data_IF_982612332439
#
_entry.id   IF_982612332439
#
_cell.length_a   1.000
_cell.length_b   1.000
_cell.length_c   1.000
_cell.angle_alpha   90.00
_cell.angle_beta   90.00
_cell.angle_gamma   90.00
#
_symmetry.space_group_name_H-M   'P 1'
#
loop_
_entity.id
_entity.type
_entity.pdbx_description
1 polymer ?
#
# COMPACT_ATOMS: atom_id res chain seq x y z
N UNK A 1 -20.13 39.42 -15.48
CA UNK A 1 -20.46 37.78 -16.30
C UNK A 1 -19.54 37.05 -15.60
N UNK A 2 -20.20 36.30 -15.22
CA UNK A 2 -19.78 34.85 -14.47
C UNK A 2 -19.82 33.24 -15.07
N UNK A 3 -20.05 33.45 -16.27
CA UNK A 3 -19.77 32.15 -16.88
C UNK A 3 -19.21 31.47 -16.93
N UNK A 4 -18.12 32.11 -16.34
CA UNK A 4 -16.98 30.96 -16.90
C UNK A 4 -15.49 30.60 -16.24
N UNK A 5 -15.99 31.28 -14.81
CA UNK A 5 -15.49 30.39 -13.23
C UNK A 5 -15.85 29.36 -13.18
N UNK A 6 -15.05 28.53 -12.94
CA UNK A 6 -14.78 26.86 -12.51
C UNK A 6 -16.08 26.82 -11.09
N UNK A 7 -16.03 27.96 -10.18
CA UNK A 7 -16.86 28.53 -8.93
C UNK A 7 -18.00 28.49 -9.12
N UNK A 8 -18.41 28.53 -10.53
CA UNK A 8 -20.23 28.89 -10.72
C UNK A 8 -20.32 28.05 -11.48
N UNK A 9 -20.22 26.61 -11.60
CA UNK A 9 -20.86 25.50 -12.76
C UNK A 9 -21.66 25.08 -11.74
N UNK A 10 -22.07 24.93 -10.44
CA UNK A 10 -22.99 24.93 -9.55
C UNK A 10 -24.36 25.75 -9.71
N UNK A 11 -23.75 27.08 -10.67
CA UNK A 11 -25.07 28.12 -10.94
C UNK A 11 -25.46 28.19 -11.86
N UNK A 12 -24.70 27.80 -13.17
CA UNK A 12 -25.07 27.40 -14.31
C UNK A 12 -26.06 26.15 -14.09
N UNK A 13 -25.93 25.50 -13.43
CA UNK A 13 -26.81 24.25 -13.70
C UNK A 13 -28.18 24.87 -13.29
N UNK A 14 -28.56 25.33 -12.13
CA UNK A 14 -29.66 26.12 -11.51
C UNK A 14 -30.04 27.29 -12.65
N UNK A 15 -29.00 27.45 -12.76
CA UNK A 15 -30.47 28.85 -13.87
C UNK A 15 -30.62 28.37 -15.32
N UNK A 16 -29.64 27.35 -15.56
CA UNK A 16 -29.95 26.26 -16.58
C UNK A 16 -31.14 25.81 -16.59
N UNK A 17 -31.39 25.02 -15.09
CA UNK A 17 -32.95 24.03 -14.41
C UNK A 17 -34.21 25.46 -14.58
N UNK A 18 -33.87 26.39 -13.90
CA UNK A 18 -34.73 27.60 -14.22
C UNK A 18 -34.93 28.47 -15.17
N UNK A 19 -34.12 28.24 -16.32
CA UNK A 19 -34.30 29.26 -17.64
C UNK A 19 -35.25 27.94 -18.31
N UNK A 20 -34.88 26.72 -18.31
CA UNK A 20 -35.73 25.62 -18.70
C UNK A 20 -37.53 25.49 -18.11
N UNK A 21 -37.52 25.38 -16.96
CA UNK A 21 -38.53 25.60 -16.18
C UNK A 21 -39.31 26.76 -16.86
N UNK A 22 -38.96 27.72 -16.91
CA UNK A 22 -39.51 29.03 -17.58
C UNK A 22 -40.05 28.85 -18.84
N UNK A 23 -39.27 28.41 -19.51
CA UNK A 23 -39.72 28.25 -21.13
C UNK A 23 -40.84 27.06 -21.42
N UNK A 24 -40.64 26.27 -20.36
CA UNK A 24 -41.88 25.03 -20.35
C UNK A 24 -43.13 25.64 -20.06
N UNK A 25 -43.11 26.91 -19.06
CA UNK A 25 -44.05 27.22 -18.40
C UNK A 25 -44.77 28.53 -19.23
N UNK A 26 -43.86 28.73 -20.32
CA UNK A 26 -44.12 29.96 -21.17
C UNK A 26 -44.79 29.19 -22.45
N UNK A 27 -44.27 28.41 -22.64
CA UNK A 27 -45.23 27.70 -24.12
C UNK A 27 -46.64 26.97 -23.38
N UNK A 28 -47.34 27.77 -24.62
CA UNK A 28 -48.96 27.48 -24.79
C UNK A 28 -49.08 25.65 -24.82
N UNK A 29 -49.98 25.12 -23.69
CA UNK A 29 -50.12 23.61 -23.64
C UNK A 29 -50.37 23.27 -25.10
N UNK A 30 -48.88 22.25 -25.09
CA UNK A 30 -49.35 21.02 -26.32
C UNK A 30 -50.43 20.69 -26.20
N UNK A 31 -51.16 19.93 -27.30
CA UNK A 31 -52.34 19.52 -27.26
C UNK A 31 -51.90 18.16 -26.79
N UNK A 32 -53.33 17.35 -26.47
CA UNK A 32 -53.14 16.17 -25.26
C UNK A 32 -52.58 15.52 -25.61
N UNK A 33 -52.49 14.84 -27.26
CA UNK A 33 -51.82 13.69 -27.94
C UNK A 33 -50.51 13.61 -27.38
N UNK A 34 -49.82 14.89 -27.86
CA UNK A 34 -48.03 14.69 -27.66
C UNK A 34 -47.61 14.63 -26.14
N UNK A 35 -48.75 15.45 -25.36
CA UNK A 35 -48.45 14.84 -23.73
C UNK A 35 -48.50 13.51 -23.57
N UNK A 36 -49.71 12.54 -24.01
CA UNK A 36 -49.71 11.22 -23.88
C UNK A 36 -48.46 10.17 -24.62
N UNK A 37 -48.36 10.75 -25.75
CA UNK A 37 -46.91 9.99 -26.24
C UNK A 37 -45.57 10.10 -25.18
N UNK A 38 -45.68 11.11 -24.70
CA UNK A 38 -44.15 11.84 -24.13
C UNK A 38 -44.85 10.75 -22.61
N UNK A 39 -45.92 10.60 -21.72
CA UNK A 39 -46.26 10.23 -20.93
C UNK A 39 -45.73 8.68 -21.26
N UNK A 40 -46.18 7.95 -22.61
CA UNK A 40 -45.88 6.53 -23.26
C UNK A 40 -44.48 6.40 -23.02
N UNK A 41 -43.90 7.46 -23.66
CA UNK A 41 -42.53 6.95 -24.14
C UNK A 41 -41.60 7.47 -22.43
N UNK A 42 -42.28 7.91 -21.44
CA UNK A 42 -41.53 8.11 -20.02
C UNK A 42 -42.13 6.99 -19.36
N UNK A 43 -43.21 6.12 -19.32
CA UNK A 43 -44.43 5.21 -19.24
C UNK A 43 -43.11 3.79 -19.67
N UNK A 44 -42.64 3.95 -20.76
CA UNK A 44 -41.59 2.40 -21.01
C UNK A 44 -40.07 2.64 -21.21
N UNK A 45 -39.74 3.87 -20.77
CA UNK A 45 -38.58 3.96 -19.72
C UNK A 45 -38.66 3.59 -18.59
N UNK A 46 -39.47 3.70 -17.85
CA UNK A 46 -39.90 3.58 -16.27
C UNK A 46 -39.70 1.91 -16.35
N UNK A 47 -40.60 1.22 -17.08
CA UNK A 47 -40.89 -0.35 -17.38
C UNK A 47 -39.54 -1.13 -18.10
N UNK A 48 -38.77 -0.31 -18.72
CA UNK A 48 -37.42 -1.36 -18.82
C UNK A 48 -36.59 -0.93 -17.90
N UNK A 49 -36.08 0.10 -16.95
CA UNK A 49 -35.36 0.70 -15.79
C UNK A 49 -36.21 -0.12 -14.60
N UNK A 50 -37.40 -0.42 -14.86
CA UNK A 50 -37.82 -1.33 -13.24
C UNK A 50 -37.57 -2.74 -13.51
N UNK A 51 -37.18 -3.41 -14.89
CA UNK A 51 -36.72 -4.91 -15.46
C UNK A 51 -35.74 -5.36 -14.93
N UNK A 52 -34.51 -3.91 -14.69
CA UNK A 52 -32.94 -4.39 -15.13
C UNK A 52 -32.76 -4.40 -13.09
N UNK A 53 -33.71 -3.36 -12.69
CA UNK A 53 -33.43 -3.43 -10.81
C UNK A 53 -34.36 -4.54 -9.91
N UNK A 54 -35.26 -5.55 -10.84
CA UNK A 54 -36.11 -6.51 -10.17
C UNK A 54 -35.58 -8.11 -10.16
N UNK A 55 -34.56 -8.45 -10.94
CA UNK A 55 -34.04 -9.72 -10.71
C UNK A 55 -34.19 -10.46 -9.32
N UNK A 56 -35.02 -11.68 -8.93
CA UNK A 56 -34.95 -12.97 -8.01
C UNK A 56 -33.69 -13.57 -8.29
N UNK A 57 -32.80 -13.14 -8.64
CA UNK A 57 -31.45 -13.67 -8.57
C UNK A 57 -30.40 -13.79 -7.44
N UNK A 58 -30.39 -12.98 -6.45
CA UNK A 58 -29.77 -12.60 -5.38
C UNK A 58 -30.23 -14.31 -4.57
N UNK A 59 -31.55 -14.62 -4.71
CA UNK A 59 -31.66 -15.59 -3.49
C UNK A 59 -31.39 -17.24 -4.07
N UNK A 60 -31.01 -17.30 -5.71
CA UNK A 60 -30.81 -18.98 -6.18
C UNK A 60 -29.18 -18.79 -6.41
N UNK A 61 -28.47 -18.15 -5.86
CA UNK A 61 -26.77 -17.77 -5.70
C UNK A 61 -26.64 -18.11 -4.08
N UNK A 62 -27.17 -17.82 -3.24
CA UNK A 62 -26.90 -17.72 -1.86
C UNK A 62 -27.74 -19.71 -1.69
N UNK A 63 -28.51 -20.16 -2.28
CA UNK A 63 -28.69 -21.68 -2.43
C UNK A 63 -27.92 -22.52 -3.16
N UNK A 64 -27.33 -21.75 -3.94
CA UNK A 64 -26.17 -22.52 -4.94
C UNK A 64 -24.73 -22.29 -4.23
N UNK A 65 -24.61 -21.93 -2.90
CA UNK A 65 -23.54 -21.41 -2.43
C UNK A 65 -23.76 -21.80 -1.24
N UNK A 66 -24.64 -22.43 -0.82
CA UNK A 66 -24.76 -22.97 0.69
C UNK A 66 -24.16 -24.35 0.47
N UNK A 67 -23.40 -24.57 1.57
CA UNK A 67 -22.22 -25.30 1.66
C UNK A 67 -21.42 -26.05 1.47
N UNK A 68 -20.37 -24.55 0.13
CA UNK A 68 -19.51 -24.79 -0.35
C UNK A 68 -18.35 -24.02 1.02
N UNK A 69 -17.38 -24.83 0.87
CA UNK A 69 -16.17 -23.90 2.12
C UNK A 69 -15.22 -23.46 1.11
N UNK A 70 -15.43 -22.40 1.03
CA UNK A 70 -14.58 -21.15 0.12
C UNK A 70 -12.92 -20.86 0.53
N UNK A 71 -13.05 -21.66 1.85
CA UNK A 71 -11.29 -21.74 1.69
C UNK A 71 -10.40 -22.85 1.12
N UNK A 72 -11.32 -23.99 0.89
CA UNK A 72 -10.75 -25.30 0.16
C UNK A 72 -11.31 -25.44 -1.38
N UNK A 73 -11.90 -24.75 -1.93
CA UNK A 73 -12.69 -24.61 -2.96
C UNK A 73 -12.09 -23.85 -3.76
N UNK A 74 -11.41 -25.06 -5.02
CA UNK A 74 -10.70 -24.10 -6.56
C UNK A 74 -11.75 -23.14 -6.99
N UNK A 75 -10.94 -22.25 -7.73
CA UNK A 75 -11.64 -21.17 -8.64
C UNK A 75 -12.12 -21.51 -9.72
N UNK A 76 -11.99 -22.57 -10.13
CA UNK A 76 -12.24 -22.86 -11.29
C UNK A 76 -13.77 -23.21 -11.17
N UNK A 77 -13.74 -24.13 -9.95
CA UNK A 77 -15.24 -24.47 -9.16
C UNK A 77 -16.46 -23.59 -8.95
N UNK A 78 -15.62 -22.96 -8.07
CA UNK A 78 -16.10 -21.97 -8.24
C UNK A 78 -17.13 -20.96 -8.87
N UNK A 79 -15.69 -20.22 -10.16
CA UNK A 79 -16.88 -20.21 -11.58
C UNK A 79 -17.37 -20.55 -11.37
N UNK A 80 -17.23 -22.06 -11.81
CA UNK A 80 -18.36 -22.93 -12.59
C UNK A 80 -19.81 -22.87 -11.93
N UNK A 81 -19.95 -22.61 -10.54
CA UNK A 81 -21.08 -22.60 -9.92
C UNK A 81 -21.96 -20.94 -9.67
N UNK A 82 -21.13 -20.16 -11.07
CA UNK A 82 -22.15 -18.98 -11.64
C UNK A 82 -22.80 -19.23 -12.56
N UNK A 83 -23.81 -18.67 -13.01
CA UNK A 83 -24.61 -18.41 -13.84
C UNK A 83 -23.66 -17.66 -14.95
N UNK A 84 -24.32 -17.97 -16.69
CA UNK A 84 -23.87 -17.22 -17.44
C UNK A 84 -23.66 -15.48 -17.27
N UNK A 85 -24.68 -15.15 -16.69
CA UNK A 85 -25.22 -13.80 -16.60
C UNK A 85 -24.28 -13.08 -15.72
N UNK A 86 -24.32 -13.95 -14.37
CA UNK A 86 -23.63 -13.36 -13.17
C UNK A 86 -21.85 -13.50 -13.64
N UNK A 87 -21.44 -14.30 -14.46
CA UNK A 87 -20.27 -14.52 -14.82
C UNK A 87 -19.60 -13.42 -16.21
N UNK A 88 -20.88 -12.59 -16.71
CA UNK A 88 -20.86 -11.45 -17.84
C UNK A 88 -20.76 -9.88 -16.83
N UNK A 89 -21.80 -10.20 -15.63
CA UNK A 89 -21.89 -9.06 -14.94
C UNK A 89 -20.34 -9.00 -14.43
N UNK A 90 -20.08 -9.85 -13.69
CA UNK A 90 -18.77 -9.33 -12.96
C UNK A 90 -17.77 -9.44 -13.86
N UNK A 91 -17.28 -10.15 -15.35
CA UNK A 91 -16.90 -9.36 -15.91
C UNK A 91 -16.73 -7.75 -16.38
N UNK A 92 -18.10 -7.47 -16.42
CA UNK A 92 -18.35 -6.32 -17.14
C UNK A 92 -18.10 -5.09 -15.74
N UNK A 93 -18.56 -5.48 -14.86
CA UNK A 93 -17.32 -4.81 -13.53
C UNK A 93 -16.06 -4.61 -13.28
N UNK A 94 -15.17 -5.85 -14.00
CA UNK A 94 -13.85 -6.25 -13.88
C UNK A 94 -13.26 -4.82 -15.09
N UNK A 95 -14.17 -5.06 -15.92
CA UNK A 95 -13.56 -4.12 -17.00
C UNK A 95 -13.97 -2.73 -17.01
N UNK A 96 -14.92 -2.10 -15.94
CA UNK A 96 -14.95 -0.96 -15.76
C UNK A 96 -14.96 -0.13 -14.47
N UNK A 97 -13.69 0.05 -13.87
CA UNK A 97 -12.74 -0.05 -12.37
C UNK A 97 -13.94 1.32 -11.64
N UNK A 98 -13.92 2.33 -13.18
CA UNK A 98 -14.72 3.27 -12.17
C UNK A 98 -16.08 3.35 -12.15
N UNK A 99 -16.81 1.86 -12.56
CA UNK A 99 -18.78 1.93 -12.25
C UNK A 99 -18.84 2.01 -10.43
N UNK A 100 -19.94 2.50 -10.28
CA UNK A 100 -19.96 2.16 -9.23
C UNK A 100 -19.90 0.83 -8.07
N UNK A 101 -20.39 0.11 -8.99
CA UNK A 101 -20.67 -1.44 -8.52
C UNK A 101 -19.03 -1.95 -8.19
N UNK A 102 -17.80 -1.54 -9.02
CA UNK A 102 -16.52 -1.96 -9.34
C UNK A 102 -15.69 -1.26 -8.24
N UNK A 103 -16.28 0.03 -7.80
CA UNK A 103 -15.76 0.55 -6.59
C UNK A 103 -16.14 0.29 -5.31
N UNK A 104 -17.89 -0.30 -5.30
CA UNK A 104 -18.03 -1.00 -4.01
C UNK A 104 -17.35 -2.36 -3.86
N UNK A 105 -16.95 -2.96 -4.83
CA UNK A 105 -15.99 -4.06 -4.89
C UNK A 105 -15.02 -3.94 -4.07
N UNK A 106 -14.10 -3.23 -4.92
CA UNK A 106 -12.32 -2.26 -4.59
C UNK A 106 -12.70 -1.74 -3.67
N UNK A 107 -13.29 -1.44 -2.67
CA UNK A 107 -14.03 -0.72 -1.69
C UNK A 107 -12.54 -0.91 -0.85
N UNK A 108 -11.62 -0.09 -0.63
CA UNK A 108 -10.61 -0.38 -0.28
C UNK A 108 -10.39 -0.64 1.45
N UNK A 109 -11.53 0.38 1.78
CA UNK A 109 -11.85 0.38 3.34
C UNK A 109 -12.32 -1.27 3.73
N UNK A 110 -13.02 -2.07 3.04
CA UNK A 110 -13.71 -3.44 3.02
C UNK A 110 -12.87 -4.34 3.42
N UNK A 111 -11.71 -4.20 2.18
CA UNK A 111 -10.66 -5.36 1.96
C UNK A 111 -9.23 -4.95 2.92
N UNK A 112 -9.41 -3.91 3.78
CA UNK A 112 -8.16 -3.33 4.54
C UNK A 112 -8.79 -3.51 6.09
N UNK A 113 -10.48 -3.97 6.57
CA UNK A 113 -10.63 -4.07 7.76
C UNK A 113 -9.77 -4.61 8.40
N UNK A 114 -9.28 -6.14 7.70
CA UNK A 114 -7.87 -6.67 8.98
C UNK A 114 -6.45 -6.53 8.15
N UNK A 115 -6.21 -5.50 7.45
CA UNK A 115 -5.39 -4.80 7.48
C UNK A 115 -4.29 -4.17 8.48
N UNK A 116 -2.84 -4.87 9.18
CA UNK A 116 -2.41 -4.45 10.02
C UNK A 116 -1.64 -3.03 9.45
N UNK A 117 -1.67 -2.27 11.00
CA UNK A 117 -0.66 -0.86 10.43
C UNK A 117 0.53 -1.55 10.52
N UNK A 118 1.98 -1.09 9.95
CA UNK A 118 3.17 -1.26 9.93
C UNK A 118 3.63 -1.39 11.33
N UNK A 119 4.46 -2.11 11.95
CA UNK A 119 4.72 -1.79 13.28
C UNK A 119 5.92 -0.69 13.65
N UNK A 120 6.23 -0.28 12.74
CA UNK A 120 7.24 1.08 13.32
C UNK A 120 6.08 2.50 12.97
N UNK A 121 4.85 2.49 12.71
CA UNK A 121 3.75 3.43 12.93
C UNK A 121 2.99 3.45 13.92
N UNK A 122 3.19 2.58 14.62
CA UNK A 122 1.97 1.89 16.20
C UNK A 122 3.06 3.04 17.15
N UNK A 123 1.73 4.02 17.84
CA UNK A 123 2.04 5.17 18.66
C UNK A 123 2.22 4.07 20.36
N UNK A 124 2.99 3.61 20.51
CA UNK A 124 3.58 2.97 21.61
C UNK A 124 3.44 1.38 21.96
N UNK A 125 4.16 0.47 21.15
CA UNK A 125 3.77 -0.61 20.10
C UNK A 125 3.68 -1.37 21.50
N UNK A 126 2.93 -2.44 21.82
CA UNK A 126 3.16 -3.84 22.97
C UNK A 126 4.31 -4.62 22.47
N UNK A 127 5.07 -5.42 23.07
CA UNK A 127 6.12 -5.74 22.85
C UNK A 127 5.96 -7.12 21.72
N UNK A 128 4.64 -7.55 22.11
CA UNK A 128 3.80 -8.97 21.22
C UNK A 128 3.78 -8.27 20.11
N UNK A 129 3.33 -7.47 19.32
CA UNK A 129 3.47 -6.44 17.93
C UNK A 129 4.88 -5.90 17.53
N UNK A 130 5.65 -6.34 18.13
CA UNK A 130 7.46 -6.05 17.66
C UNK A 130 8.06 -7.12 17.09
N UNK A 131 8.56 -7.08 16.31
CA UNK A 131 9.66 -8.07 15.53
C UNK A 131 10.38 -8.84 16.97
N UNK A 132 11.00 -9.37 16.91
CA UNK A 132 12.13 -10.13 18.32
C UNK A 132 13.56 -9.81 17.49
N UNK A 133 14.54 -9.05 18.42
CA UNK A 133 15.54 -8.39 17.99
C UNK A 133 16.58 -10.16 18.44
N UNK A 134 16.96 -10.64 17.47
CA UNK A 134 17.96 -11.60 17.02
C UNK A 134 19.23 -11.14 17.48
N UNK A 135 19.65 -12.47 18.48
CA UNK A 135 21.27 -12.17 19.08
C UNK A 135 22.54 -12.64 18.08
N UNK A 136 23.21 -11.35 18.29
CA UNK A 136 24.16 -11.53 17.11
C UNK A 136 25.32 -12.23 17.92
N UNK A 137 25.95 -12.92 17.60
CA UNK A 137 27.00 -13.67 17.85
C UNK A 137 28.38 -12.95 18.22
N UNK A 138 28.91 -12.70 19.40
CA UNK A 138 29.91 -11.70 20.21
C UNK A 138 31.06 -11.61 19.10
N UNK A 139 31.73 -12.75 18.17
CA UNK A 139 32.71 -12.79 17.50
C UNK A 139 32.20 -11.94 16.31
N UNK A 140 31.72 -11.28 16.12
CA UNK A 140 30.99 -10.83 14.86
C UNK A 140 31.53 -8.85 15.35
N UNK A 141 30.88 -8.55 16.61
CA UNK A 141 31.15 -7.36 17.25
C UNK A 141 32.28 -6.72 17.14
N UNK A 142 33.37 -7.12 16.70
CA UNK A 142 34.93 -6.46 16.69
C UNK A 142 35.03 -5.85 15.53
N UNK A 143 33.80 -5.77 14.28
CA UNK A 143 34.11 -4.77 13.28
C UNK A 143 34.28 -3.64 13.36
N UNK A 144 35.31 -3.08 12.46
CA UNK A 144 35.53 -1.21 12.08
C UNK A 144 34.46 -0.91 11.16
N UNK A 145 33.27 0.20 11.93
CA UNK A 145 32.34 0.34 11.04
C UNK A 145 32.32 1.32 9.84
N UNK A 146 31.97 0.73 9.11
CA UNK A 146 31.86 1.27 7.35
C UNK A 146 30.90 2.30 7.18
N UNK A 147 30.79 3.21 7.03
CA UNK A 147 29.46 4.08 6.61
C UNK A 147 28.84 4.19 5.61
N UNK A 148 29.51 3.55 4.55
CA UNK A 148 29.03 2.90 3.27
C UNK A 148 27.66 2.11 3.33
N UNK A 149 28.74 0.64 4.35
CA UNK A 149 27.07 -0.60 4.30
C UNK A 149 26.12 0.11 4.65
N UNK A 150 26.01 1.57 5.26
CA UNK A 150 24.78 1.89 6.14
C UNK A 150 23.29 2.28 4.47
N UNK A 151 24.25 2.46 3.34
CA UNK A 151 23.34 2.36 2.41
C UNK A 151 22.70 1.74 2.00
N UNK A 152 23.43 0.13 2.09
CA UNK A 152 23.00 -0.80 1.94
C UNK A 152 21.43 -1.17 2.79
N UNK A 153 21.78 -0.79 4.21
CA UNK A 153 20.66 -0.99 5.10
C UNK A 153 19.56 -0.19 5.01
N UNK A 154 19.67 1.35 4.49
CA UNK A 154 18.79 2.08 4.29
C UNK A 154 18.01 1.36 2.85
N UNK A 155 18.89 0.55 1.51
CA UNK A 155 18.14 0.16 0.75
C UNK A 155 17.12 -0.89 0.91
N UNK A 156 17.79 -1.65 2.23
CA UNK A 156 17.30 -2.42 2.55
C UNK A 156 15.97 -2.29 3.33
N UNK A 157 15.85 -1.41 3.99
CA UNK A 157 14.81 -0.65 4.85
C UNK A 157 13.56 -0.33 3.72
N UNK A 158 13.88 0.00 2.19
CA UNK A 158 12.93 0.56 1.58
C UNK A 158 12.43 -0.54 0.89
N UNK A 159 12.87 -1.76 0.67
CA UNK A 159 12.55 -2.61 0.38
C UNK A 159 11.33 -3.17 1.37
N UNK A 160 11.83 -3.65 2.81
CA UNK A 160 11.41 -3.84 3.89
C UNK A 160 9.86 -3.00 3.72
N UNK A 161 9.60 -2.02 3.83
CA UNK A 161 8.75 -0.93 4.00
C UNK A 161 7.50 -0.86 2.56
N UNK A 162 8.43 -0.98 1.59
CA UNK A 162 7.53 -1.90 0.54
C UNK A 162 6.88 -3.01 0.21
N UNK A 163 7.30 -4.37 1.18
CA UNK A 163 7.49 -5.35 1.08
C UNK A 163 6.05 -5.38 2.52
N UNK A 164 6.02 -4.77 3.04
CA UNK A 164 5.32 -4.99 4.49
C UNK A 164 3.95 -3.88 4.26
N UNK A 165 3.56 -2.88 3.26
CA UNK A 165 2.54 -2.33 2.97
C UNK A 165 2.26 -2.79 2.08
N UNK A 166 2.60 -3.72 1.23
CA UNK A 166 2.25 -4.16 -0.05
C UNK A 166 0.86 -5.69 0.40
N UNK A 167 2.23 -6.52 1.13
CA UNK A 167 1.11 -7.14 1.91
C UNK A 167 0.10 -7.13 3.31
N UNK A 168 0.42 -5.78 3.47
CA UNK A 168 -0.61 -5.20 4.52
C UNK A 168 -0.36 -5.86 5.72
N UNK A 169 0.76 -6.30 6.12
CA UNK A 169 1.40 -6.97 7.46
C UNK A 169 2.15 -6.02 8.37
N UNK A 170 1.57 -6.66 9.90
CA UNK A 170 2.63 -5.74 10.77
C UNK A 170 4.26 -5.77 10.87
N UNK A 171 4.05 -7.29 10.80
CA UNK A 171 5.59 -7.69 9.95
C UNK A 171 5.38 -8.50 9.53
N UNK A 172 6.66 -9.06 8.93
CA UNK A 172 6.80 -10.40 7.75
C UNK A 172 7.34 -11.78 8.52
N UNK A 173 7.68 -11.92 9.10
CA UNK A 173 7.74 -12.84 9.93
C UNK A 173 6.78 -13.60 10.77
N UNK A 174 5.33 -13.16 11.07
CA UNK A 174 4.30 -13.72 11.32
C UNK A 174 3.35 -14.69 10.23
N UNK A 175 3.49 -14.19 9.27
CA UNK A 175 2.72 -14.78 8.16
C UNK A 175 2.89 -16.21 7.72
N UNK A 176 1.80 -17.16 7.01
CA UNK A 176 1.64 -18.51 6.93
C UNK A 176 2.75 -18.77 6.05
N UNK A 177 3.56 -20.24 6.10
CA UNK A 177 4.46 -21.13 5.54
C UNK A 177 4.68 -21.00 4.07
N UNK A 178 2.92 -20.85 3.45
CA UNK A 178 2.64 -21.03 2.05
C UNK A 178 2.77 -18.97 1.34
N UNK A 179 2.91 -18.04 2.03
CA UNK A 179 2.48 -17.08 1.63
C UNK A 179 4.09 -16.61 1.65
N UNK A 180 5.28 -17.13 2.83
CA UNK A 180 6.15 -16.45 3.02
C UNK A 180 7.14 -16.67 1.62
N UNK A 181 6.81 -18.42 1.08
CA UNK A 181 7.51 -18.16 0.06
C UNK A 181 7.30 -17.30 -1.39
N UNK A 182 5.76 -16.73 -1.44
CA UNK A 182 5.60 -15.42 -2.22
C UNK A 182 5.91 -14.07 -1.81
N UNK A 183 6.33 -13.86 -0.66
CA UNK A 183 7.12 -12.41 0.18
C UNK A 183 8.13 -12.45 -0.83
N UNK A 184 9.17 -13.86 -0.18
CA UNK A 184 10.74 -13.67 -0.71
C UNK A 184 10.96 -13.88 -2.38
N UNK A 185 9.95 -14.10 -3.09
CA UNK A 185 9.76 -14.25 -4.43
C UNK A 185 9.78 -12.63 -4.47
N UNK A 186 8.66 -12.00 -3.87
CA UNK A 186 8.56 -10.42 -4.38
C UNK A 186 9.71 -9.59 -4.01
N UNK A 187 10.15 -10.11 -2.97
CA UNK A 187 11.01 -8.91 -2.25
C UNK A 187 12.84 -9.41 -3.17
N UNK A 188 12.88 -10.50 -3.37
CA UNK A 188 14.62 -10.85 -3.75
C UNK A 188 14.62 -10.61 -5.37
N UNK A 189 14.00 -10.25 -6.15
CA UNK A 189 14.38 -8.73 -7.33
C UNK A 189 14.13 -7.50 -6.98
N UNK A 190 13.67 -6.97 -5.97
CA UNK A 190 13.64 -5.69 -5.70
C UNK A 190 15.31 -5.56 -4.61
N UNK A 191 16.16 -6.39 -4.08
CA UNK A 191 17.07 -6.42 -3.72
C UNK A 191 18.37 -7.27 -4.12
N UNK A 192 18.70 -7.16 -5.47
CA UNK A 192 19.90 -8.61 -6.15
C UNK A 192 20.53 -8.29 -5.31
N UNK A 193 21.09 -7.53 -4.64
CA UNK A 193 22.71 -7.96 -3.91
C UNK A 193 22.38 -8.78 -2.58
N UNK A 194 21.10 -8.92 -2.39
CA UNK A 194 20.62 -9.78 -0.92
C UNK A 194 20.67 -11.43 -2.19
N UNK A 195 20.38 -11.35 -3.26
CA UNK A 195 20.16 -12.35 -3.94
C UNK A 195 21.51 -13.36 -4.42
N UNK A 196 22.08 -12.26 -5.33
CA UNK A 196 23.72 -13.13 -5.56
C UNK A 196 24.70 -12.78 -3.83
N UNK A 197 24.86 -14.32 -4.47
CA UNK A 197 26.45 -14.71 -3.42
C UNK A 197 27.34 -13.47 -3.67
N UNK A 198 27.69 -13.21 -4.45
CA UNK A 198 28.71 -12.83 -4.33
C UNK A 198 28.63 -11.00 -4.62
N UNK A 199 27.67 -10.54 -4.63
CA UNK A 199 27.28 -9.25 -4.96
C UNK A 199 28.31 -8.55 -4.18
N UNK A 200 29.05 -7.40 -4.40
CA UNK A 200 30.05 -6.45 -3.36
C UNK A 200 29.46 -4.81 -4.26
N UNK A 201 28.18 -5.14 -3.97
CA UNK A 201 27.74 -3.74 -4.09
C UNK A 201 27.57 -2.50 -2.90
N UNK A 202 28.05 -1.49 -3.33
CA UNK A 202 28.36 -0.21 -2.07
C UNK A 202 27.26 0.55 -2.83
N UNK A 203 26.39 1.37 -2.24
CA UNK A 203 26.64 2.58 -2.77
C UNK A 203 26.96 3.88 -1.50
N UNK A 204 26.61 5.32 -2.36
CA UNK A 204 27.98 5.92 -2.00
C UNK A 204 26.60 7.46 -1.57
N UNK A 205 25.19 7.14 -1.80
CA UNK A 205 24.39 7.95 -1.63
C UNK A 205 23.45 7.68 -1.41
N UNK A 206 22.03 8.86 -0.97
CA UNK A 206 20.52 8.60 -0.75
C UNK A 206 20.02 8.26 -2.54
N UNK A 207 20.48 9.08 -2.99
CA UNK A 207 20.01 9.23 -4.56
C UNK A 207 20.36 7.65 -5.97
N UNK A 208 21.38 7.30 -4.96
CA UNK A 208 22.16 6.49 -5.78
C UNK A 208 21.09 4.82 -5.74
N UNK A 209 21.05 4.78 -4.05
CA UNK A 209 20.09 4.21 -3.37
C UNK A 209 18.65 3.94 -3.98
N UNK A 210 18.26 5.14 -3.97
CA UNK A 210 16.93 5.35 -4.45
C UNK A 210 16.33 4.66 -6.12
N UNK A 211 17.79 5.42 -6.87
CA UNK A 211 17.70 5.09 -8.25
C UNK A 211 17.69 3.95 -8.69
N UNK A 212 18.60 3.06 -7.80
CA UNK A 212 18.88 1.64 -7.67
C UNK A 212 17.44 0.69 -7.68
N UNK A 213 17.28 1.16 -6.35
CA UNK A 213 15.83 0.33 -6.12
C UNK A 213 14.58 0.40 -7.00
N UNK A 214 14.47 1.94 -7.27
CA UNK A 214 13.68 1.84 -8.18
C UNK A 214 13.76 1.20 -9.89
N UNK A 215 14.56 1.32 -10.18
CA UNK A 215 15.07 0.43 -10.95
C UNK A 215 14.63 -1.00 -11.06
N UNK A 216 13.92 -1.28 -10.22
CA UNK A 216 13.76 -3.17 -9.77
C UNK A 216 12.05 -3.48 -9.94
N UNK A 217 11.27 -2.12 -9.57
CA UNK A 217 10.05 -2.14 -9.59
C UNK A 217 9.67 -2.66 -11.39
N UNK A 218 8.46 -3.06 -11.67
CA UNK A 218 7.89 -3.14 -12.54
C UNK A 218 7.22 -1.75 -13.45
N UNK A 219 7.06 -1.08 -12.31
CA UNK A 219 6.36 0.46 -12.81
C UNK A 219 7.16 1.52 -11.92
N UNK A 220 6.81 2.63 -12.75
CA UNK A 220 7.80 3.94 -12.20
C UNK A 220 6.60 4.29 -10.71
N UNK A 221 7.16 4.43 -9.52
CA UNK A 221 6.82 4.69 -8.77
C UNK A 221 6.29 6.28 -8.31
N UNK A 222 4.88 6.46 -7.90
CA UNK A 222 4.48 7.89 -7.80
C UNK A 222 5.27 8.39 -6.60
N UNK A 223 5.40 9.61 -6.73
CA UNK A 223 6.25 10.67 -5.94
C UNK A 223 5.76 10.75 -4.44
N UNK A 224 4.49 10.20 -4.27
CA UNK A 224 3.73 9.89 -2.71
C UNK A 224 4.42 8.60 -2.41
N UNK A 225 4.15 7.53 -3.45
CA UNK A 225 4.99 6.27 -2.26
C UNK A 225 6.56 6.55 -1.95
N UNK A 226 7.40 7.16 -3.06
CA UNK A 226 8.72 7.19 -2.84
C UNK A 226 8.71 8.16 -1.54
N UNK A 227 7.98 9.49 -1.20
CA UNK A 227 7.66 9.98 -0.16
C UNK A 227 7.71 9.12 1.22
N UNK A 228 6.27 8.42 1.44
CA UNK A 228 6.06 7.82 2.35
C UNK A 228 7.17 6.92 2.50
N UNK A 229 7.78 5.97 1.48
CA UNK A 229 8.67 4.91 1.88
C UNK A 229 10.27 5.26 2.35
N UNK A 230 10.32 6.31 2.82
CA UNK A 230 11.41 7.78 2.25
C UNK A 230 11.23 7.97 3.89
N UNK A 231 9.78 8.19 4.23
CA UNK A 231 9.67 8.62 5.75
C UNK A 231 9.09 7.59 6.97
N UNK A 232 8.87 6.59 6.24
CA UNK A 232 8.84 5.08 7.12
C UNK A 232 10.39 4.58 7.45
N UNK A 233 11.34 4.88 6.33
CA UNK A 233 12.96 4.34 6.62
C UNK A 233 12.98 5.55 7.48
N UNK A 234 12.87 6.69 7.77
CA UNK A 234 13.31 7.67 8.65
C UNK A 234 12.85 7.69 9.81
N UNK A 235 11.68 6.58 10.22
CA UNK A 235 10.90 6.26 11.16
C UNK A 235 11.76 4.80 11.46
N UNK A 236 12.29 3.69 10.74
CA UNK A 236 12.99 2.91 11.20
C UNK A 236 14.39 3.23 11.44
N UNK A 237 14.83 4.32 11.36
CA UNK A 237 16.41 4.64 11.63
C UNK A 237 16.33 5.59 12.66
N UNK A 238 14.80 6.02 13.03
CA UNK A 238 15.12 6.96 14.60
C UNK A 238 15.35 6.25 15.66
N UNK A 239 16.34 7.10 15.91
CA UNK A 239 17.50 7.08 17.59
C UNK A 239 15.68 7.31 18.75
N UNK A 240 15.26 6.58 19.12
CA UNK A 240 14.67 7.23 20.62
C UNK A 240 15.55 7.02 21.62
N UNK A 241 15.98 8.70 22.25
CA UNK A 241 16.27 8.62 23.69
C UNK A 241 16.45 7.64 24.49
N UNK A 242 16.75 6.67 24.99
CA UNK A 242 16.68 6.13 26.07
C UNK A 242 16.59 6.79 27.34
N UNK A 243 15.63 7.26 28.24
CA UNK A 243 15.09 7.86 29.37
C UNK A 243 15.33 6.22 30.54
N UNK A 244 16.50 6.40 30.96
CA UNK A 244 17.57 5.39 32.04
C UNK A 244 16.48 5.47 32.96
N UNK A 245 15.62 4.61 33.67
CA UNK A 245 14.99 3.93 34.99
C UNK A 245 15.95 2.91 35.11
N UNK A 246 16.42 3.77 36.52
CA UNK A 246 17.41 2.62 36.88
C UNK A 246 16.55 1.70 37.56
N UNK A 247 16.49 0.52 36.80
CA UNK A 247 16.32 -0.89 37.33
C UNK A 247 16.19 -2.15 36.32
N UNK A 248 16.96 -2.06 35.38
CA UNK A 248 16.76 -3.66 34.46
C UNK A 248 18.48 -2.91 33.55
N UNK A 249 19.03 -3.76 33.82
CA UNK A 249 20.32 -4.23 32.66
C UNK A 249 19.54 -4.71 31.01
N UNK A 250 18.15 -4.20 30.79
CA UNK A 250 18.64 -4.02 29.28
C UNK A 250 19.44 -3.27 28.54
N UNK A 251 20.09 -3.75 27.06
CA UNK A 251 20.84 -3.34 26.52
C UNK A 251 19.95 -3.07 25.22
N UNK A 252 19.42 -1.85 25.84
CA UNK A 252 18.36 -1.13 24.73
C UNK A 252 19.33 0.04 24.12
N UNK A 253 20.14 -1.00 22.21
CA UNK A 253 20.94 -0.49 21.51
C UNK A 253 19.66 1.06 21.38
N UNK A 254 20.42 2.33 20.97
CA UNK A 254 19.95 3.40 20.37
C UNK A 254 19.47 3.22 19.33
N UNK A 255 19.76 2.17 18.49
CA UNK A 255 18.98 1.98 17.34
C UNK A 255 18.38 0.78 17.55
N UNK A 256 17.19 0.03 18.02
CA UNK A 256 16.29 -1.00 18.28
C UNK A 256 15.28 -1.24 16.98
N UNK A 257 14.94 -0.24 16.43
CA UNK A 257 13.97 -0.43 15.54
C UNK A 257 14.80 -0.73 13.97
N UNK A 258 16.55 -0.73 14.09
CA UNK A 258 17.03 -0.58 13.04
C UNK A 258 17.29 -2.79 12.81
N UNK A 259 17.67 -2.77 14.31
CA UNK A 259 17.56 -4.54 14.73
C UNK A 259 16.66 -5.41 14.59
N UNK A 260 15.33 -4.89 14.99
CA UNK A 260 13.94 -5.09 14.55
C UNK A 260 13.83 -5.50 13.22
N UNK A 261 14.07 -4.71 12.39
CA UNK A 261 13.78 -5.23 11.33
C UNK A 261 14.40 -6.01 10.19
N UNK A 262 15.94 -5.47 10.77
CA UNK A 262 16.84 -6.76 9.96
C UNK A 262 16.84 -8.32 10.78
N UNK A 263 16.38 -8.09 11.94
CA UNK A 263 15.57 -9.47 12.65
C UNK A 263 14.83 -10.69 12.16
N UNK A 264 13.68 -9.39 11.90
CA UNK A 264 12.11 -9.69 10.73
C UNK A 264 12.87 -10.79 9.88
N UNK A 265 13.70 -9.68 9.03
CA UNK A 265 14.47 -9.72 7.44
C UNK A 265 14.64 -11.52 7.76
N UNK A 266 15.73 -11.37 8.65
CA UNK A 266 16.60 -12.51 8.84
C UNK A 266 15.77 -13.95 8.94
N UNK A 267 14.26 -13.38 9.99
CA UNK A 267 13.72 -14.66 10.24
C UNK A 267 12.91 -15.50 8.91
N UNK A 268 12.61 -14.13 8.40
CA UNK A 268 12.19 -14.80 6.69
C UNK A 268 12.89 -15.93 5.79
N UNK A 269 14.21 -15.57 6.18
CA UNK A 269 14.84 -16.48 5.26
C UNK A 269 15.84 -17.81 5.97
N UNK A 270 14.98 -17.72 7.50
CA UNK A 270 16.08 -19.21 8.15
C UNK A 270 15.57 -19.63 8.02
N UNK A 271 16.22 -21.05 8.46
CA UNK A 271 15.82 -22.12 8.40
C UNK A 271 15.70 -23.00 6.55
N UNK A 272 15.87 -21.92 5.60
CA UNK A 272 16.12 -22.38 3.97
C UNK A 272 17.44 -22.95 3.37
N UNK A 273 17.84 -23.59 3.33
CA UNK A 273 18.66 -23.92 2.45
C UNK A 273 19.37 -23.36 1.60
N UNK A 274 18.45 -22.81 0.45
CA UNK A 274 18.55 -22.05 -0.53
C UNK A 274 18.67 -20.68 -0.71
N UNK A 275 18.44 -20.01 0.86
CA UNK A 275 18.50 -19.02 0.98
C UNK A 275 19.96 -18.58 2.02
N UNK A 276 20.43 -19.30 2.44
CA UNK A 276 22.06 -19.59 3.41
C UNK A 276 22.63 -18.42 3.53
N UNK A 277 22.56 -18.33 2.07
CA UNK A 277 23.99 -16.98 1.73
C UNK A 277 22.84 -15.78 2.24
N UNK A 278 21.76 -15.48 1.87
CA UNK A 278 21.35 -14.26 2.41
C UNK A 278 20.91 -14.38 3.90
N UNK A 279 21.03 -14.95 4.91
CA UNK A 279 21.11 -15.22 6.39
C UNK A 279 22.13 -14.69 6.83
N UNK A 280 23.34 -15.41 6.18
CA UNK A 280 24.81 -14.83 6.85
C UNK A 280 24.64 -13.44 6.06
N UNK A 281 24.21 -12.80 5.03
CA UNK A 281 24.63 -11.03 4.66
C UNK A 281 23.70 -10.45 5.73
N UNK A 282 22.39 -10.88 6.16
CA UNK A 282 21.58 -10.33 7.40
C UNK A 282 22.20 -10.62 8.46
N UNK A 283 23.06 -11.29 8.92
CA UNK A 283 23.26 -11.51 10.37
C UNK A 283 25.10 -10.46 9.75
N UNK A 284 25.54 -10.34 9.28
CA UNK A 284 26.73 -9.20 8.52
C UNK A 284 25.88 -7.83 8.88
N UNK A 285 25.16 -7.38 8.51
CA UNK A 285 24.31 -6.45 8.50
C UNK A 285 23.89 -5.76 9.98
N UNK A 286 23.31 -7.08 10.53
CA UNK A 286 22.87 -7.27 11.88
C UNK A 286 24.18 -6.87 12.90
N UNK A 287 25.14 -7.52 12.43
CA UNK A 287 26.49 -7.43 13.66
C UNK A 287 26.90 -5.76 12.77
N UNK A 288 26.77 -5.50 11.97
CA UNK A 288 27.12 -3.98 11.74
C UNK A 288 26.40 -2.81 12.46
N UNK A 289 24.66 -3.18 12.54
CA UNK A 289 24.29 -2.25 13.08
C UNK A 289 24.20 -2.42 14.67
N UNK A 290 24.91 -3.67 15.12
CA UNK A 290 25.38 -3.13 16.82
C UNK A 290 26.33 -1.95 17.10
N UNK A 291 26.89 -1.69 16.40
CA UNK A 291 27.89 -0.83 16.19
C UNK A 291 27.60 0.73 15.79
N UNK A 292 26.55 0.86 15.39
CA UNK A 292 26.14 2.03 14.80
C UNK A 292 26.01 2.91 15.54
N UNK A 293 27.36 4.23 15.19
CA UNK A 293 27.08 5.77 15.84
C UNK A 293 26.16 6.36 15.42
N UNK A 294 25.49 7.21 17.15
CA UNK A 294 23.93 8.20 16.65
C UNK A 294 24.59 9.09 15.91
N UNK A 295 25.96 9.19 15.31
CA UNK A 295 26.08 10.34 14.13
C UNK A 295 25.98 10.12 13.29
N UNK A 296 25.94 8.89 13.09
CA UNK A 296 26.17 8.16 11.21
C UNK A 296 24.39 8.38 11.16
N UNK A 297 23.62 7.48 11.98
CA UNK A 297 22.92 7.39 11.84
C UNK A 297 21.82 8.82 11.23
N UNK A 298 22.13 10.06 12.40
CA UNK A 298 21.83 11.38 11.70
C UNK A 298 22.05 12.06 10.46
N UNK A 299 23.29 11.33 10.05
CA UNK A 299 23.72 12.16 8.64
C UNK A 299 23.04 11.22 7.73
N UNK A 300 22.85 9.98 7.91
CA UNK A 300 21.80 8.83 6.77
C UNK A 300 20.32 10.02 7.07
N UNK A 301 19.69 10.39 8.11
CA UNK A 301 18.39 11.30 8.27
C UNK A 301 18.60 12.17 7.75
N UNK A 302 19.54 13.08 7.89
CA UNK A 302 20.05 14.52 7.31
C UNK A 302 19.56 13.98 5.92
N UNK A 303 20.34 13.22 5.19
CA UNK A 303 20.94 12.78 3.53
C UNK A 303 19.01 13.05 2.75
N UNK A 304 18.45 11.98 3.60
CA UNK A 304 17.25 11.36 3.13
C UNK A 304 16.17 12.42 3.52
N UNK A 305 16.09 13.46 4.76
CA UNK A 305 15.87 14.68 4.24
C UNK A 305 15.91 15.75 3.33
N UNK A 306 17.34 15.71 3.28
CA UNK A 306 17.49 16.94 1.78
C UNK A 306 16.99 16.12 0.66
N UNK A 307 17.35 14.94 0.36
CA UNK A 307 16.86 14.44 -0.73
C UNK A 307 15.67 14.50 -0.61
N UNK A 308 14.48 14.14 -0.07
CA UNK A 308 12.91 14.93 0.05
C UNK A 308 12.45 15.99 -0.46
N UNK A 309 13.51 17.32 -0.04
CA UNK A 309 13.26 18.75 0.05
C UNK A 309 13.60 18.91 -1.58
N UNK A 310 14.94 18.44 -2.17
CA UNK A 310 15.30 18.26 -3.61
C UNK A 310 13.86 17.84 -4.80
N UNK A 311 13.35 17.32 -4.11
CA UNK A 311 12.85 16.22 -4.86
C UNK A 311 11.10 16.71 -4.55
N UNK A 312 11.02 17.48 -4.01
CA UNK A 312 9.23 18.31 -3.51
C UNK A 312 9.34 19.59 -4.28
N UNK A 313 10.53 20.19 -5.20
CA UNK A 313 10.40 21.46 -5.47
C UNK A 313 9.97 21.62 -6.83
N UNK A 314 9.28 20.51 -7.42
CA UNK A 314 8.74 19.96 -8.66
C UNK A 314 7.07 19.98 -8.97
N UNK A 315 6.71 19.79 -8.26
CA UNK A 315 5.48 20.00 -8.29
C UNK A 315 4.65 21.29 -7.11
N UNK A 316 5.44 22.57 -7.51
CA UNK A 316 4.32 23.83 -7.10
C UNK A 316 3.48 24.12 -7.99
N UNK A 317 2.80 23.26 -8.85
CA UNK A 317 1.18 23.45 -9.28
C UNK A 317 0.06 22.19 -8.84
N UNK A 318 -0.44 22.26 -7.57
CA UNK A 318 -1.71 21.89 -7.76
C UNK A 318 -2.07 21.77 -6.34
N UNK A 319 -3.07 22.21 -5.59
CA UNK A 319 -3.46 22.26 -4.46
C UNK A 319 -4.53 20.82 -3.86
N UNK A 320 -3.77 20.25 -2.45
CA UNK A 320 -4.98 19.98 -1.64
C UNK A 320 -4.14 19.69 -0.72
N UNK A 321 -3.81 20.69 0.16
CA UNK A 321 -3.57 19.77 1.73
C UNK A 321 -4.75 19.64 2.28
N UNK A 322 -4.76 18.11 2.32
CA UNK A 322 -5.82 17.58 2.74
C UNK A 322 -4.65 16.15 3.85
N UNK A 323 -5.24 16.75 5.37
CA UNK A 323 -4.42 16.09 6.29
C UNK A 323 -5.15 14.16 6.13
N UNK A 324 -4.32 13.52 5.79
CA UNK A 324 -4.70 11.64 5.69
C UNK A 324 -3.88 10.89 5.96
N UNK A 325 -4.13 10.52 7.12
CA UNK A 325 -3.21 9.26 7.47
C UNK A 325 -2.71 8.68 6.54
N UNK A 326 -1.89 7.90 6.66
CA UNK A 326 -0.91 6.95 6.51
C UNK A 326 -1.64 5.54 5.71
N UNK A 327 -2.30 5.80 5.01
CA UNK A 327 -3.33 4.19 4.18
C UNK A 327 -2.80 4.46 2.93
N UNK A 328 -2.84 4.84 1.80
CA UNK A 328 -2.48 4.98 0.96
C UNK A 328 -1.14 4.76 -0.17
N UNK A 329 -1.69 3.14 0.07
CA UNK A 329 -0.77 2.21 -0.67
C UNK A 329 -1.55 1.18 -1.55
N UNK A 330 -3.13 0.94 -1.32
CA UNK A 330 -4.01 -0.27 -2.03
C UNK A 330 -4.99 0.37 -2.73
N UNK A 331 -4.37 2.01 -2.68
CA UNK A 331 -5.11 2.95 -3.64
C UNK A 331 -4.44 3.69 -4.55
N UNK A 332 -3.08 3.48 -4.69
CA UNK A 332 -2.09 3.63 -5.86
C UNK A 332 -1.36 2.36 -6.81
N UNK A 333 -1.85 1.22 -6.41
CA UNK A 333 -1.23 -0.01 -7.18
C UNK A 333 -2.69 -0.59 -8.03
#
# INVERSE_FOLDING_TARGET
MCYRAEAHSACTETFYKAALVEEIKSEPARPTEEKQQMLELLKRFEEESIEEEGSDEEDDLALRLEGVDLDKVDHETLWGLLSEQEKQKFTKMLMNPTSENSQDLLNASRLLENSEDPWWVLDNPLDSTLPMVKQIPSTMLAGKFNPILLFNVFHLSLTYAYTVRTFAASFLSTRVSDELEGIREFMLPLSPFLRDRKSTVTFTSVDSVITDWVSHLPELPNHRLLKLLTEDARRIFHSQPIVVEDDSPSQSSNHDNCMRFLSDLHTLFDGLKKHAHVTHKLTFYLAFLANLPTSASGELLGAIGAWQVKHQEGEQDTSRIDTIRSRTLIEEI
#
